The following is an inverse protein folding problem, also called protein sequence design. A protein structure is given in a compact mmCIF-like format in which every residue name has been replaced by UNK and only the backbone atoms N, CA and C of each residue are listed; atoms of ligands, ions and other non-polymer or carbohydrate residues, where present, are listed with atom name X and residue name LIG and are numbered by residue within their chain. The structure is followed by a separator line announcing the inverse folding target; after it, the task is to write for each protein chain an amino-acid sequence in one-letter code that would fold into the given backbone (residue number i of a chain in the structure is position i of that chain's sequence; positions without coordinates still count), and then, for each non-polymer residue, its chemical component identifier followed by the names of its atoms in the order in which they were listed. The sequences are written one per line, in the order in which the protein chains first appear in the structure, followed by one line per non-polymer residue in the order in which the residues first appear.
data_IF_840636759727
#
_entry.id   IF_840636759727
#
_cell.length_a   1.000
_cell.length_b   1.000
_cell.length_c   1.000
_cell.angle_alpha   90.00
_cell.angle_beta   90.00
_cell.angle_gamma   90.00
#
_symmetry.space_group_name_H-M   'P 1'
#
loop_
_entity.id
_entity.type
_entity.pdbx_description
1 polymer ?
#
# COMPACT_ATOMS: atom_id res chain seq x y z
N UNK A 1 -37.83 4.72 -26.41
CA UNK A 1 -36.89 3.32 -27.09
C UNK A 1 -35.80 3.77 -27.86
N UNK A 2 -34.74 4.15 -27.15
CA UNK A 2 -33.69 4.70 -28.35
C UNK A 2 -32.58 3.19 -28.76
N UNK A 3 -33.31 3.18 -29.86
CA UNK A 3 -32.03 2.10 -30.73
C UNK A 3 -30.54 2.57 -31.24
N UNK A 4 -29.75 1.19 -29.88
CA UNK A 4 -28.83 0.99 -30.26
C UNK A 4 -28.28 0.76 -31.45
N UNK A 5 -27.29 1.62 -32.45
CA UNK A 5 -26.73 1.95 -33.10
C UNK A 5 -25.68 0.62 -33.79
N UNK A 6 -25.69 -0.05 -34.82
CA UNK A 6 -24.66 -0.94 -34.85
C UNK A 6 -23.09 -0.75 -35.28
N UNK A 7 -22.87 0.44 -34.50
CA UNK A 7 -21.93 1.07 -34.44
C UNK A 7 -21.48 0.89 -32.65
N UNK A 8 -22.42 0.60 -32.08
CA UNK A 8 -22.42 0.81 -30.38
C UNK A 8 -22.55 -1.24 -30.43
N UNK A 9 -22.74 -2.00 -31.15
CA UNK A 9 -22.21 -3.48 -31.38
C UNK A 9 -21.09 -3.86 -31.84
N UNK A 10 -20.29 -3.22 -32.70
CA UNK A 10 -19.00 -3.27 -33.28
C UNK A 10 -17.83 -2.49 -32.28
N UNK A 11 -18.42 -1.68 -31.38
CA UNK A 11 -17.61 -1.10 -30.69
C UNK A 11 -16.88 -1.96 -29.38
N UNK A 12 -18.26 -3.30 -29.05
CA UNK A 12 -18.06 -3.72 -28.07
C UNK A 12 -17.19 -5.26 -28.45
N UNK A 13 -17.29 -5.53 -29.72
CA UNK A 13 -16.90 -6.31 -30.32
C UNK A 13 -15.25 -6.58 -30.64
N UNK A 14 -14.30 -5.34 -30.37
CA UNK A 14 -12.90 -5.06 -30.22
C UNK A 14 -12.10 -4.76 -29.10
N UNK A 15 -12.90 -5.04 -28.02
CA UNK A 15 -12.58 -5.29 -26.77
C UNK A 15 -11.14 -6.71 -26.64
N UNK A 16 -10.22 -5.87 -26.20
CA UNK A 16 -8.64 -6.77 -26.55
C UNK A 16 -9.40 -7.96 -25.55
N UNK A 17 -9.10 -9.18 -25.90
CA UNK A 17 -9.65 -10.46 -25.22
C UNK A 17 -8.40 -10.74 -24.15
N UNK A 18 -9.66 -10.31 -22.88
CA UNK A 18 -8.73 -10.84 -21.53
C UNK A 18 -8.72 -11.92 -21.41
N UNK A 19 -6.65 -11.89 -21.76
CA UNK A 19 -6.41 -13.23 -21.29
C UNK A 19 -6.56 -14.05 -20.34
N UNK A 20 -7.14 -15.24 -20.57
CA UNK A 20 -7.91 -15.79 -19.52
C UNK A 20 -6.79 -16.67 -18.37
N UNK A 21 -6.38 -16.34 -17.72
CA UNK A 21 -4.92 -17.42 -17.43
C UNK A 21 -6.27 -18.68 -16.68
N UNK A 22 -5.54 -19.63 -16.72
CA UNK A 22 -5.57 -20.64 -16.49
C UNK A 22 -5.25 -21.32 -15.13
N UNK A 23 -5.63 -22.25 -14.25
CA UNK A 23 -5.18 -23.02 -13.15
C UNK A 23 -3.89 -23.16 -13.11
N UNK A 24 -3.62 -23.80 -14.34
CA UNK A 24 -2.73 -24.61 -14.80
C UNK A 24 -1.16 -23.56 -15.30
N UNK A 25 -1.52 -22.26 -15.70
CA UNK A 25 -0.48 -21.14 -15.46
C UNK A 25 0.08 -20.79 -14.37
N UNK A 26 -0.87 -20.74 -13.34
CA UNK A 26 -0.84 -20.15 -11.84
C UNK A 26 0.19 -21.20 -11.25
N UNK A 27 -0.04 -22.77 -11.78
CA UNK A 27 0.78 -23.60 -10.50
C UNK A 27 1.96 -23.64 -11.59
N UNK A 28 2.03 -23.95 -12.71
CA UNK A 28 3.31 -23.43 -13.68
C UNK A 28 4.15 -22.82 -13.56
N UNK A 29 3.79 -21.75 -13.12
CA UNK A 29 4.46 -20.51 -12.24
C UNK A 29 5.09 -20.78 -10.96
N UNK A 30 4.21 -21.32 -10.02
CA UNK A 30 4.57 -21.22 -8.62
C UNK A 30 5.26 -22.52 -8.47
N UNK A 31 5.51 -23.95 -9.58
CA UNK A 31 6.43 -24.86 -9.48
C UNK A 31 7.35 -24.51 -9.50
N UNK A 32 7.72 -23.65 -11.03
CA UNK A 32 9.05 -23.10 -11.07
C UNK A 32 10.16 -22.47 -10.06
N UNK A 33 9.12 -22.09 -9.30
CA UNK A 33 9.90 -21.43 -7.91
C UNK A 33 10.38 -22.58 -6.84
N UNK A 34 10.56 -24.14 -7.28
CA UNK A 34 10.42 -24.92 -6.41
C UNK A 34 11.71 -25.92 -6.89
N UNK A 35 12.89 -26.05 -6.14
CA UNK A 35 13.26 -25.36 -5.57
C UNK A 35 13.68 -23.90 -5.57
N UNK A 36 13.56 -22.60 -5.23
CA UNK A 36 14.12 -21.01 -5.21
C UNK A 36 15.57 -21.34 -5.88
N UNK A 37 15.37 -20.82 -6.97
CA UNK A 37 17.17 -20.75 -7.64
C UNK A 37 17.48 -19.33 -6.45
N UNK A 38 19.08 -19.77 -6.62
CA UNK A 38 19.47 -18.81 -5.21
C UNK A 38 20.09 -17.25 -6.13
N UNK A 39 20.12 -17.50 -7.30
CA UNK A 39 20.11 -15.86 -8.79
C UNK A 39 19.33 -15.35 -8.47
N UNK A 40 19.54 -14.21 -8.03
CA UNK A 40 18.44 -12.81 -8.65
C UNK A 40 17.91 -12.90 -9.80
N UNK A 41 18.77 -13.44 -10.77
CA UNK A 41 18.82 -13.31 -12.49
C UNK A 41 18.15 -14.04 -12.90
N UNK A 42 18.18 -15.09 -12.02
CA UNK A 42 16.69 -16.30 -12.47
C UNK A 42 15.63 -16.48 -11.69
N UNK A 43 15.93 -15.87 -10.66
CA UNK A 43 14.68 -15.96 -9.85
C UNK A 43 13.32 -14.38 -10.27
N UNK A 44 14.25 -13.34 -10.29
CA UNK A 44 13.37 -12.32 -10.74
C UNK A 44 12.25 -12.63 -11.93
N UNK A 45 12.82 -13.61 -13.36
CA UNK A 45 11.68 -13.41 -14.11
C UNK A 45 11.03 -14.61 -13.62
N UNK A 46 10.69 -15.88 -12.85
CA UNK A 46 9.99 -16.64 -12.61
C UNK A 46 8.92 -15.78 -11.11
N UNK A 47 9.35 -14.63 -10.73
CA UNK A 47 8.47 -14.13 -9.69
C UNK A 47 7.11 -12.74 -10.48
N UNK A 48 8.43 -12.55 -11.60
CA UNK A 48 7.86 -11.97 -12.28
C UNK A 48 6.27 -12.61 -13.54
N UNK A 49 6.74 -13.90 -13.89
CA UNK A 49 5.41 -14.81 -14.07
C UNK A 49 4.58 -14.93 -13.01
N UNK A 50 5.06 -15.46 -12.28
CA UNK A 50 3.71 -15.70 -10.74
C UNK A 50 3.15 -14.56 -10.76
N UNK A 51 3.80 -13.32 -10.55
CA UNK A 51 3.23 -12.05 -10.47
C UNK A 51 2.03 -11.50 -11.48
N UNK A 52 2.35 -11.61 -12.51
CA UNK A 52 1.38 -11.52 -14.05
C UNK A 52 0.39 -12.52 -14.12
N UNK A 53 0.83 -13.83 -13.39
CA UNK A 53 -0.10 -15.02 -13.56
C UNK A 53 -1.53 -14.45 -12.50
N UNK A 54 -1.03 -13.50 -11.37
CA UNK A 54 -1.81 -13.69 -10.16
C UNK A 54 -2.58 -11.97 -10.54
N UNK A 55 -1.65 -11.20 -11.40
CA UNK A 55 -2.68 -9.86 -12.16
C UNK A 55 -3.63 -10.16 -12.62
N UNK A 56 -3.50 -11.37 -13.49
CA UNK A 56 -4.71 -11.20 -14.69
C UNK A 56 -5.85 -12.42 -13.99
N UNK A 57 -5.77 -12.55 -12.72
CA UNK A 57 -6.79 -13.30 -11.65
C UNK A 57 -8.15 -12.69 -11.16
N UNK A 58 -8.51 -12.72 -11.48
CA UNK A 58 -10.19 -11.50 -10.95
C UNK A 58 -10.53 -11.60 -9.13
N UNK A 59 -11.05 -11.45 -8.96
CA UNK A 59 -11.21 -11.46 -7.71
C UNK A 59 -12.45 -12.16 -7.35
N UNK A 60 -12.26 -12.70 -6.07
CA UNK A 60 -13.26 -14.33 -6.07
C UNK A 60 -13.26 -14.93 -7.01
N UNK A 61 -11.90 -15.89 -7.35
CA UNK A 61 -11.91 -16.18 -8.86
C UNK A 61 -12.31 -18.06 -8.26
N UNK A 62 -12.91 -18.69 -9.47
CA UNK A 62 -13.41 -20.09 -9.61
C UNK A 62 -12.70 -21.01 -7.96
N UNK A 63 -13.40 -22.02 -7.69
CA UNK A 63 -12.18 -22.82 -6.76
C UNK A 63 -11.53 -23.58 -7.19
N UNK A 64 -11.37 -23.54 -8.39
CA UNK A 64 -9.93 -24.64 -9.20
C UNK A 64 -8.82 -23.59 -9.11
N UNK A 65 -9.18 -22.60 -9.50
CA UNK A 65 -8.06 -21.33 -9.16
C UNK A 65 -8.04 -20.69 -8.47
N UNK A 66 -8.55 -20.18 -7.36
CA UNK A 66 -8.76 -20.46 -5.86
C UNK A 66 -7.94 -21.75 -4.92
N UNK A 67 -7.46 -22.82 -5.40
CA UNK A 67 -6.68 -23.58 -5.25
C UNK A 67 -5.28 -23.05 -5.73
N UNK A 68 -5.22 -23.17 -6.91
CA UNK A 68 -3.64 -22.80 -7.62
C UNK A 68 -3.29 -21.70 -6.60
N UNK A 69 -3.95 -20.25 -6.76
CA UNK A 69 -3.65 -19.47 -5.36
C UNK A 69 -3.35 -19.66 -4.62
N UNK A 70 -3.09 -20.59 -3.61
CA UNK A 70 -3.43 -21.10 -2.52
C UNK A 70 -2.19 -21.93 -2.49
N UNK A 71 -1.94 -22.76 -3.92
CA UNK A 71 -0.72 -23.84 -3.67
C UNK A 71 0.45 -22.13 -4.09
N UNK A 72 0.34 -21.52 -4.70
CA UNK A 72 1.08 -20.57 -5.02
C UNK A 72 1.81 -19.55 -3.96
N UNK A 73 1.19 -19.48 -2.98
CA UNK A 73 1.51 -18.94 -1.33
C UNK A 73 2.80 -19.98 -0.74
N UNK A 74 2.70 -21.10 -1.21
CA UNK A 74 4.32 -22.07 -0.61
C UNK A 74 5.30 -21.53 -0.69
N UNK A 75 5.65 -21.37 -2.06
CA UNK A 75 6.90 -21.15 -2.69
C UNK A 75 7.61 -19.65 -1.62
N UNK A 76 6.34 -18.60 -1.89
CA UNK A 76 6.61 -17.40 -1.72
C UNK A 76 7.21 -17.21 -0.35
N UNK A 77 6.60 -18.51 0.90
CA UNK A 77 6.87 -18.45 2.44
C UNK A 77 8.41 -19.34 2.32
N UNK A 78 9.13 -19.75 1.48
CA UNK A 78 10.46 -19.82 1.64
C UNK A 78 11.36 -18.86 2.32
N UNK A 79 12.32 -19.32 2.74
CA UNK A 79 13.36 -18.58 3.94
C UNK A 79 14.07 -18.08 2.47
N UNK A 80 14.51 -18.35 1.95
CA UNK A 80 14.79 -18.24 0.38
C UNK A 80 14.61 -17.10 -0.16
N UNK A 81 13.25 -16.86 0.21
CA UNK A 81 12.66 -15.82 -0.62
C UNK A 81 12.22 -14.31 0.13
N UNK A 82 11.72 -15.22 1.38
CA UNK A 82 11.42 -14.24 2.62
C UNK A 82 12.68 -13.23 3.03
N UNK A 83 13.95 -13.94 3.39
CA UNK A 83 14.96 -13.51 4.05
C UNK A 83 15.71 -13.35 3.10
N UNK A 84 15.62 -13.12 1.79
CA UNK A 84 16.53 -12.86 0.67
C UNK A 84 17.28 -11.37 0.68
N UNK A 85 18.49 -11.35 0.30
CA UNK A 85 18.97 -10.21 0.45
C UNK A 85 19.24 -9.04 -0.76
N UNK A 86 18.62 -9.01 -1.90
CA UNK A 86 17.95 -8.73 -2.76
C UNK A 86 16.68 -7.96 -2.55
N UNK A 87 16.80 -6.26 -2.64
CA UNK A 87 16.05 -5.35 -2.97
C UNK A 87 14.87 -5.78 -3.74
N UNK A 88 15.03 -6.11 -5.04
CA UNK A 88 14.44 -6.49 -6.34
C UNK A 88 13.53 -7.63 -5.95
N UNK A 89 14.05 -8.39 -5.98
CA UNK A 89 13.42 -9.73 -5.68
C UNK A 89 12.48 -9.99 -4.17
N UNK A 90 12.75 -8.68 -3.52
CA UNK A 90 11.57 -8.09 -2.03
C UNK A 90 10.61 -7.74 -3.15
N UNK A 91 10.52 -6.89 -3.47
CA UNK A 91 9.77 -6.98 -4.11
C UNK A 91 8.82 -7.11 -5.26
N UNK A 92 9.07 -7.71 -6.18
CA UNK A 92 8.42 -9.18 -6.64
C UNK A 92 7.89 -9.87 -5.75
N UNK A 93 8.85 -10.27 -4.52
CA UNK A 93 7.45 -11.29 -3.55
C UNK A 93 6.65 -10.72 -3.04
N UNK A 94 7.01 -8.84 -2.77
CA UNK A 94 5.39 -8.08 -2.20
C UNK A 94 5.19 -8.18 -3.57
N UNK A 95 4.87 -7.83 -4.68
CA UNK A 95 4.04 -7.92 -6.14
C UNK A 95 2.80 -9.62 -5.72
N UNK A 96 3.62 -10.86 -5.75
CA UNK A 96 2.59 -11.61 -5.53
C UNK A 96 1.79 -12.14 -4.16
N UNK A 97 2.71 -11.07 -3.14
CA UNK A 97 1.38 -11.46 -1.92
C UNK A 97 0.39 -10.22 -2.17
N UNK A 98 0.74 -8.86 -2.75
CA UNK A 98 -0.46 -7.82 -2.98
C UNK A 98 -1.71 -8.31 -4.05
N UNK A 99 -0.81 -8.89 -5.02
CA UNK A 99 -2.05 -9.52 -5.95
C UNK A 99 -2.87 -10.98 -5.07
N UNK A 100 -2.23 -11.33 -4.15
CA UNK A 100 -2.95 -12.51 -3.56
C UNK A 100 -3.95 -11.85 -2.89
N UNK A 101 -3.18 -11.10 -2.25
CA UNK A 101 -4.47 -10.00 -0.97
C UNK A 101 -5.67 -9.10 -2.43
N UNK A 102 -5.34 -9.05 -3.22
CA UNK A 102 -6.82 -8.61 -4.06
C UNK A 102 -7.72 -9.28 -4.42
N UNK A 103 -7.06 -10.68 -4.87
CA UNK A 103 -7.82 -12.08 -5.03
C UNK A 103 -8.48 -12.41 -4.19
N UNK A 104 -8.07 -12.44 -3.04
CA UNK A 104 -8.65 -12.87 -2.10
C UNK A 104 -9.80 -12.29 -1.03
N UNK A 105 -9.51 -11.06 -1.21
CA UNK A 105 -10.27 -9.88 -0.71
C UNK A 105 -11.94 -10.24 -0.67
N UNK A 106 -12.45 -9.62 0.79
CA UNK A 106 -12.78 -9.43 1.80
C UNK A 106 -11.62 -10.17 2.42
N UNK A 107 -11.77 -11.53 2.49
CA UNK A 107 -11.47 -12.52 3.83
C UNK A 107 -10.08 -12.98 2.97
N UNK A 108 -8.82 -12.72 3.16
CA UNK A 108 -7.26 -12.95 2.59
C UNK A 108 -7.04 -14.34 3.90
N UNK A 109 -6.74 -15.76 3.07
CA UNK A 109 -6.37 -17.17 3.32
C UNK A 109 -5.61 -16.64 4.46
N UNK A 110 -4.62 -15.61 5.36
CA UNK A 110 -3.53 -15.48 6.17
C UNK A 110 -3.85 -15.17 7.58
N UNK A 111 -3.33 -15.66 8.60
CA UNK A 111 -3.46 -15.39 9.85
C UNK A 111 -3.04 -14.42 10.15
N UNK A 112 -3.06 -13.79 11.32
CA UNK A 112 -2.76 -12.20 11.77
C UNK A 112 -1.04 -11.98 12.10
N UNK A 113 -0.88 -13.25 12.39
CA UNK A 113 0.99 -12.96 11.85
C UNK A 113 1.60 -13.42 10.77
N UNK A 114 1.14 -14.08 9.93
CA UNK A 114 1.14 -14.01 8.28
C UNK A 114 0.71 -12.37 7.43
N UNK A 115 0.09 -12.05 7.87
CA UNK A 115 -0.62 -10.43 7.31
C UNK A 115 0.25 -9.40 7.89
N UNK A 116 0.48 -9.64 9.08
CA UNK A 116 2.03 -8.54 9.56
C UNK A 116 3.12 -8.32 8.69
N UNK A 117 3.58 -9.78 8.25
CA UNK A 117 4.51 -9.84 7.76
C UNK A 117 4.77 -9.55 6.41
N UNK A 118 3.62 -9.81 5.78
CA UNK A 118 3.38 -9.30 4.12
C UNK A 118 2.87 -7.58 4.48
N UNK A 119 2.54 -7.35 4.64
CA UNK A 119 2.56 -5.84 4.61
C UNK A 119 3.54 -5.30 5.58
N UNK A 120 4.79 -6.09 6.64
CA UNK A 120 5.89 -5.10 6.07
C UNK A 120 7.00 -5.39 4.94
N UNK A 121 6.82 -6.44 4.59
CA UNK A 121 7.10 -6.49 2.88
C UNK A 121 6.77 -5.58 1.83
N UNK A 122 5.07 -5.17 1.84
CA UNK A 122 4.77 -4.48 1.27
C UNK A 122 5.01 -2.78 1.47
N UNK A 123 4.90 -2.30 3.00
CA UNK A 123 5.55 -0.74 3.30
C UNK A 123 7.23 -0.54 2.85
N UNK A 124 7.80 -1.55 2.84
CA UNK A 124 9.51 -1.49 2.77
C UNK A 124 9.65 -1.58 1.36
N UNK A 125 8.59 -1.69 0.26
CA UNK A 125 8.49 -1.17 -0.99
C UNK A 125 8.13 0.62 -1.76
N UNK A 126 7.76 1.16 -0.55
CA UNK A 126 7.44 2.19 -0.52
C UNK A 126 8.40 3.58 -0.18
N UNK A 127 9.98 2.59 0.47
CA UNK A 127 10.93 3.63 0.85
C UNK A 127 11.51 4.52 -0.41
N UNK A 128 11.70 3.29 -1.73
CA UNK A 128 12.43 3.75 -3.01
C UNK A 128 11.46 3.75 -4.08
N UNK A 129 9.96 4.38 -3.79
CA UNK A 129 9.10 4.12 -5.17
C UNK A 129 9.44 5.38 -6.14
N UNK A 130 10.05 6.08 -5.51
CA UNK A 130 10.14 7.39 -6.81
C UNK A 130 11.58 7.24 -6.91
N UNK A 131 12.33 6.12 -7.14
CA UNK A 131 13.68 6.24 -7.73
C UNK A 131 13.44 5.24 -9.29
N UNK A 132 13.53 6.53 -10.36
CA UNK A 132 13.19 5.33 -11.64
C UNK A 132 14.44 4.61 -12.11
N UNK A 133 15.98 5.05 -11.08
CA UNK A 133 16.63 4.20 -11.80
C UNK A 133 16.65 2.31 -11.17
N UNK A 134 15.79 2.26 -10.53
CA UNK A 134 15.84 1.13 -9.68
C UNK A 134 14.69 -0.28 -10.84
N UNK A 135 15.24 -1.36 -11.26
CA UNK A 135 14.45 -2.07 -11.86
C UNK A 135 12.99 -2.42 -11.54
N UNK A 136 12.88 -2.15 -10.38
CA UNK A 136 11.60 -2.64 -9.82
C UNK A 136 10.37 -1.12 -9.67
N UNK A 137 11.21 -0.24 -10.04
CA UNK A 137 10.30 0.94 -10.19
C UNK A 137 8.93 1.09 -10.56
N UNK A 138 8.72 0.31 -11.84
CA UNK A 138 7.60 0.37 -12.20
C UNK A 138 6.34 -0.51 -11.53
N UNK A 139 7.17 -1.46 -10.92
CA UNK A 139 6.86 -2.86 -9.86
C UNK A 139 5.90 -1.98 -8.40
N UNK A 140 6.89 -1.15 -8.19
CA UNK A 140 6.36 -0.43 -6.33
C UNK A 140 4.93 0.55 -7.09
N UNK A 141 5.05 1.12 -8.16
CA UNK A 141 4.46 2.05 -8.25
C UNK A 141 2.70 1.01 -8.57
N UNK A 142 2.76 -0.01 -9.30
CA UNK A 142 1.75 -1.35 -9.48
C UNK A 142 1.08 -1.43 -7.83
N UNK A 143 2.19 -1.31 -7.07
CA UNK A 143 1.68 -2.25 -5.76
C UNK A 143 1.02 -1.41 -4.97
N UNK A 144 1.54 0.34 -5.11
CA UNK A 144 1.15 1.62 -4.83
C UNK A 144 -0.48 1.38 -5.02
N UNK A 145 -0.57 1.47 -6.19
CA UNK A 145 -1.97 1.46 -7.00
C UNK A 145 -2.76 0.14 -6.22
N UNK A 146 -2.38 -0.65 -6.77
CA UNK A 146 -3.22 -1.81 -6.15
C UNK A 146 -3.35 -1.50 -4.57
N UNK A 147 -2.63 -1.64 -3.93
CA UNK A 147 -2.99 -1.46 -2.60
C UNK A 147 -3.75 -0.37 -1.94
N UNK A 148 -3.74 0.46 -2.99
CA UNK A 148 -4.94 1.75 -2.67
C UNK A 148 -6.24 1.65 -3.18
N UNK A 149 -6.39 0.93 -3.87
CA UNK A 149 -7.59 0.29 -4.92
C UNK A 149 -8.15 -1.12 -4.04
N UNK A 150 -7.47 -1.85 -3.02
CA UNK A 150 -8.13 -2.87 -2.28
C UNK A 150 -8.43 -2.17 -1.18
N UNK A 151 -7.87 -1.13 -0.63
CA UNK A 151 -7.84 -0.40 1.03
C UNK A 151 -7.09 -1.16 1.52
N UNK A 152 -6.00 -2.13 1.35
CA UNK A 152 -5.26 -2.98 1.77
C UNK A 152 -5.18 -2.25 3.18
N UNK A 153 -4.98 -1.10 3.53
CA UNK A 153 -5.10 -0.37 5.01
C UNK A 153 -5.82 -0.35 5.74
N UNK A 154 -7.34 -1.40 5.16
CA UNK A 154 -8.28 -1.38 6.57
C UNK A 154 -7.63 -2.67 7.33
N UNK A 155 -6.93 -3.94 6.57
CA UNK A 155 -6.18 -4.66 7.54
C UNK A 155 -5.29 -4.30 8.39
N UNK A 156 -4.67 -3.39 8.27
CA UNK A 156 -3.86 -2.71 8.85
C UNK A 156 -3.79 -2.65 10.01
N UNK A 157 -5.14 -1.89 10.36
CA UNK A 157 -6.08 -1.25 11.07
C UNK A 157 -6.95 -2.22 12.23
N UNK A 158 -7.12 -2.97 11.27
CA UNK A 158 -7.88 -4.14 11.84
C UNK A 158 -6.89 -4.91 12.51
N UNK A 159 -5.45 -4.76 12.26
CA UNK A 159 -4.55 -5.91 13.02
C UNK A 159 -3.34 -5.42 13.93
N UNK A 160 -3.75 -3.65 14.18
CA UNK A 160 -3.36 -2.67 14.77
C UNK A 160 -2.31 -2.15 14.71
N UNK A 161 -1.76 -2.69 13.49
CA UNK A 161 -0.37 -2.44 12.77
C UNK A 161 0.00 -0.56 12.79
N UNK A 162 -0.59 0.28 14.19
CA UNK A 162 0.13 1.69 13.65
C UNK A 162 1.40 2.29 13.23
N UNK A 163 2.30 1.26 13.93
CA UNK A 163 3.99 1.68 13.84
C UNK A 163 4.02 1.74 12.17
N UNK A 164 3.51 0.67 11.62
CA UNK A 164 3.86 0.11 10.22
C UNK A 164 2.75 1.29 8.94
N UNK A 165 2.09 1.67 9.82
CA UNK A 165 0.96 2.93 8.95
C UNK A 165 2.10 4.56 9.56
N UNK A 166 2.43 4.51 10.39
CA UNK A 166 3.35 5.35 10.84
C UNK A 166 4.51 6.09 9.49
N UNK A 167 5.06 4.42 9.60
CA UNK A 167 6.40 4.04 8.68
C UNK A 167 5.79 4.82 7.38
N UNK A 168 4.65 4.04 6.76
CA UNK A 168 4.17 3.88 5.38
C UNK A 168 4.56 5.59 5.04
N UNK A 169 3.83 6.07 6.02
CA UNK A 169 3.17 7.43 5.86
C UNK A 169 4.86 8.42 5.82
N UNK A 170 5.71 7.75 6.76
CA UNK A 170 7.03 8.34 6.46
C UNK A 170 7.76 8.37 5.36
N UNK A 171 7.66 7.41 4.57
CA UNK A 171 8.14 6.42 3.09
C UNK A 171 7.04 7.48 2.44
N UNK A 172 5.94 8.03 2.21
CA UNK A 172 5.29 8.59 1.07
C UNK A 172 5.60 10.21 1.16
N UNK A 173 5.97 11.06 2.72
CA UNK A 173 6.54 12.54 3.22
C UNK A 173 7.57 12.55 2.47
N UNK A 174 8.65 11.44 2.78
CA UNK A 174 10.22 11.52 1.86
C UNK A 174 10.27 11.31 0.94
N UNK A 175 9.96 10.05 0.21
CA UNK A 175 10.62 9.50 -0.69
C UNK A 175 9.94 9.82 -1.64
N UNK A 176 8.73 10.79 -2.14
CA UNK A 176 8.21 10.87 -2.93
C UNK A 176 8.82 11.99 -4.33
N UNK A 177 9.07 11.74 -5.68
CA UNK A 177 9.51 13.08 -6.38
C UNK A 177 8.87 13.22 -7.69
N UNK A 178 8.79 14.60 -7.83
CA UNK A 178 7.83 14.33 -9.09
C UNK A 178 9.20 14.72 -10.19
N UNK A 179 9.08 13.86 -10.55
CA UNK A 179 10.04 14.12 -11.76
C UNK A 179 8.96 15.00 -12.86
N UNK A 180 9.59 15.73 -13.70
CA UNK A 180 8.95 16.63 -14.67
C UNK A 180 9.47 15.99 -15.84
N UNK A 181 9.47 14.43 -16.36
CA UNK A 181 10.06 14.14 -17.74
C UNK A 181 9.04 13.31 -18.35
N UNK A 182 7.85 13.00 -17.48
CA UNK A 182 6.93 12.25 -18.17
C UNK A 182 6.30 12.60 -19.30
N UNK A 183 6.14 13.72 -19.42
CA UNK A 183 5.47 14.55 -20.29
C UNK A 183 5.63 14.30 -22.02
N UNK A 184 7.41 14.28 -21.79
CA UNK A 184 7.78 13.38 -22.95
C UNK A 184 7.70 12.20 -23.64
N UNK A 185 7.16 10.69 -22.74
CA UNK A 185 7.21 9.74 -22.83
C UNK A 185 5.25 9.41 -23.36
N UNK A 186 4.84 9.99 -22.73
CA UNK A 186 3.68 9.61 -23.44
C UNK A 186 3.81 9.79 -25.11
N UNK A 187 4.55 11.11 -25.43
CA UNK A 187 4.46 11.29 -27.13
C UNK A 187 5.02 10.10 -27.72
N UNK A 188 6.03 9.26 -27.33
CA UNK A 188 6.85 7.97 -28.15
C UNK A 188 6.10 6.87 -27.54
N UNK A 189 4.95 6.42 -26.83
CA UNK A 189 4.09 5.61 -26.75
C UNK A 189 3.31 5.36 -27.88
N UNK A 190 2.74 6.69 -28.70
CA UNK A 190 1.76 6.84 -29.59
C UNK A 190 2.65 6.81 -31.03
N UNK A 191 3.69 6.21 -30.57
CA UNK A 191 4.48 6.03 -32.35
C UNK A 191 4.95 4.35 -32.66
N UNK A 192 4.56 3.73 -31.47
CA UNK A 192 5.34 2.81 -31.80
C UNK A 192 3.69 1.43 -31.35
N UNK A 193 3.05 1.41 -31.41
CA UNK A 193 1.73 0.57 -31.19
C UNK A 193 1.89 -1.31 -30.09
N UNK A 194 2.55 -0.41 -29.44
CA UNK A 194 2.53 -1.73 -28.38
C UNK A 194 2.00 -1.26 -27.27
N UNK A 195 0.81 -2.03 -26.22
CA UNK A 195 0.53 -1.89 -24.88
C UNK A 195 1.46 -2.04 -23.93
N UNK A 196 2.41 -0.95 -23.37
CA UNK A 196 3.05 -1.22 -22.43
C UNK A 196 1.51 -0.82 -20.92
N UNK A 197 1.34 -1.71 -20.40
CA UNK A 197 0.83 -1.71 -18.96
C UNK A 197 1.51 -1.10 -18.06
N UNK A 198 0.80 0.07 -18.11
CA UNK A 198 2.07 1.34 -17.19
C UNK A 198 2.21 2.28 -17.31
N UNK A 199 1.37 3.19 -18.09
CA UNK A 199 1.28 4.38 -18.30
C UNK A 199 1.35 5.23 -16.43
N UNK A 200 2.41 4.60 -15.61
CA UNK A 200 2.25 5.33 -14.53
C UNK A 200 2.98 6.70 -13.98
N UNK A 201 1.87 7.79 -14.10
CA UNK A 201 2.73 9.20 -14.14
C UNK A 201 2.80 9.19 -12.78
N UNK A 202 3.92 10.45 -12.16
CA UNK A 202 4.52 11.01 -11.50
C UNK A 202 3.20 11.04 -10.38
N UNK A 203 2.34 11.86 -11.17
CA UNK A 203 1.15 12.36 -10.26
C UNK A 203 0.14 11.16 -9.88
N UNK A 204 -0.18 10.02 -10.94
CA UNK A 204 -0.77 9.12 -9.75
C UNK A 204 -0.43 8.61 -8.32
N UNK A 205 1.03 8.47 -8.86
CA UNK A 205 1.73 8.35 -7.36
C UNK A 205 1.77 9.15 -6.09
N UNK A 206 1.26 10.80 -6.32
CA UNK A 206 1.16 11.40 -5.66
C UNK A 206 -0.42 11.31 -4.94
N UNK A 207 -1.14 11.10 -5.90
CA UNK A 207 -2.32 11.25 -5.78
C UNK A 207 -2.84 9.82 -4.99
N UNK A 208 -2.52 8.70 -5.31
CA UNK A 208 -2.31 7.19 -4.35
C UNK A 208 -1.75 7.25 -3.03
N UNK A 209 -0.69 8.18 -3.10
CA UNK A 209 -0.11 8.29 -1.64
C UNK A 209 -1.28 9.18 -0.17
N UNK A 210 -1.53 10.33 -1.34
CA UNK A 210 -2.55 11.44 -0.53
C UNK A 210 -3.63 10.68 -0.19
N UNK A 211 -4.54 10.04 -1.16
CA UNK A 211 -5.46 9.18 -1.22
C UNK A 211 -5.35 8.07 -0.13
N UNK A 212 -4.36 7.37 0.01
CA UNK A 212 -4.33 6.24 1.35
C UNK A 212 -4.32 7.11 2.53
N UNK A 213 -3.06 7.99 2.34
CA UNK A 213 -3.32 8.89 3.91
C UNK A 213 -4.40 9.40 4.33
N UNK A 214 -5.05 10.16 3.58
CA UNK A 214 -6.60 10.95 4.14
C UNK A 214 -7.08 10.17 4.43
N UNK A 215 -7.77 8.60 3.23
CA UNK A 215 -8.66 7.35 3.94
C UNK A 215 -8.41 6.71 5.19
N UNK A 216 -7.24 6.90 5.37
CA UNK A 216 -6.85 6.33 6.81
C UNK A 216 -6.83 6.97 7.91
N UNK A 217 -6.87 7.94 7.44
CA UNK A 217 -6.80 9.29 8.94
C UNK A 217 -8.21 9.28 9.13
N UNK A 218 -9.65 8.91 8.02
CA UNK A 218 -10.96 9.29 8.20
C UNK A 218 -11.54 8.14 8.60
N UNK A 219 -10.83 6.41 8.53
CA UNK A 219 -11.57 5.50 9.24
C UNK A 219 -10.80 5.48 10.58
N UNK A 220 -9.74 6.41 11.33
CA UNK A 220 -9.65 6.05 12.94
C UNK A 220 -10.89 7.24 13.72
N UNK A 221 -11.61 6.83 14.64
CA UNK A 221 -12.15 7.45 15.34
C UNK A 221 -11.22 8.19 16.66
N UNK A 222 -9.72 7.71 17.11
CA UNK A 222 -8.84 8.34 17.84
C UNK A 222 -7.67 8.18 17.14
N UNK A 223 -7.24 9.16 16.33
CA UNK A 223 -5.93 9.20 15.79
C UNK A 223 -4.94 9.20 16.81
N UNK A 224 -3.95 7.90 16.21
CA UNK A 224 -2.28 7.71 17.27
C UNK A 224 -1.96 9.19 16.65
N UNK A 225 -0.84 9.58 17.88
CA UNK A 225 -0.01 10.29 18.12
C UNK A 225 0.75 10.43 16.78
N UNK A 226 1.52 9.04 16.84
CA UNK A 226 2.51 8.23 16.09
C UNK A 226 2.40 8.77 14.53
N UNK A 227 0.86 8.73 14.09
CA UNK A 227 0.70 9.07 13.02
C UNK A 227 0.54 10.62 12.53
N UNK A 228 0.28 11.22 13.56
CA UNK A 228 -0.32 12.74 13.43
C UNK A 228 1.48 13.45 13.32
N UNK A 229 2.72 13.02 14.12
CA UNK A 229 3.71 13.73 14.17
C UNK A 229 4.38 13.95 13.12
N UNK A 230 4.41 12.76 12.17
CA UNK A 230 5.37 12.59 10.98
C UNK A 230 4.62 13.99 10.10
N UNK A 231 3.09 13.89 10.23
CA UNK A 231 2.82 14.89 9.07
C UNK A 231 3.18 16.07 9.88
N UNK A 232 2.99 16.94 10.99
CA UNK A 232 3.28 18.04 11.61
C UNK A 232 4.62 18.50 11.17
N UNK A 233 5.54 17.02 11.70
CA UNK A 233 7.22 17.75 11.20
C UNK A 233 7.41 18.31 9.51
N UNK A 234 6.33 17.19 8.91
CA UNK A 234 6.50 17.52 7.28
C UNK A 234 6.60 18.66 7.15
N UNK A 235 5.43 19.75 7.47
CA UNK A 235 5.03 21.06 6.81
C UNK A 235 5.53 21.97 7.90
N UNK A 236 5.99 21.82 8.98
CA UNK A 236 6.70 22.49 9.84
C UNK A 236 7.84 23.51 9.17
N UNK A 237 7.95 25.00 9.37
CA UNK A 237 9.28 25.68 8.85
C UNK A 237 10.49 25.29 9.05
N UNK A 238 11.47 25.04 8.43
CA UNK A 238 12.72 24.66 8.67
C UNK A 238 12.72 23.28 8.71
N UNK A 239 12.18 22.46 8.18
CA UNK A 239 12.22 21.09 7.93
C UNK A 239 13.29 21.16 6.73
N UNK A 240 14.76 21.51 6.47
CA UNK A 240 15.48 20.88 5.28
C UNK A 240 15.60 19.65 4.66
N UNK A 241 15.56 18.80 5.70
CA UNK A 241 15.16 17.25 5.32
C UNK A 241 13.88 16.41 4.35
N UNK A 242 13.09 17.64 4.31
CA UNK A 242 11.87 17.14 3.31
C UNK A 242 12.00 17.78 1.88
N UNK A 243 11.46 17.29 0.52
CA UNK A 243 11.43 17.55 -0.50
C UNK A 243 10.07 18.71 -0.28
N UNK A 244 10.42 19.81 -1.35
CA UNK A 244 8.88 19.91 -1.65
C UNK A 244 7.74 19.76 -1.82
N UNK A 245 7.74 18.75 -2.64
CA UNK A 245 6.53 17.61 -3.02
C UNK A 245 5.92 16.78 -1.61
N UNK A 246 7.11 16.21 -0.69
CA UNK A 246 6.51 15.72 0.51
C UNK A 246 5.79 16.86 1.76
N UNK A 247 5.84 17.66 1.91
CA UNK A 247 5.67 19.51 1.88
C UNK A 247 4.20 19.27 1.62
N UNK A 248 4.15 19.39 0.35
CA UNK A 248 2.84 19.75 -0.36
C UNK A 248 1.73 18.47 -0.80
N UNK A 249 2.41 17.24 -0.04
CA UNK A 249 1.65 15.95 -0.07
C UNK A 249 1.22 15.98 1.48
N UNK A 250 1.67 16.42 2.83
CA UNK A 250 1.39 16.54 3.90
C UNK A 250 0.39 17.87 3.99
N UNK A 251 0.46 19.03 3.68
CA UNK A 251 -0.29 19.99 3.47
C UNK A 251 -1.45 19.72 2.69
N UNK A 252 -1.56 19.14 1.84
CA UNK A 252 -2.88 18.40 1.12
C UNK A 252 -3.70 17.43 2.11
N UNK A 253 -2.58 16.46 2.89
CA UNK A 253 -3.26 16.09 3.94
C UNK A 253 -4.39 16.34 5.26
N UNK A 254 -3.04 17.53 5.61
CA UNK A 254 -3.64 17.95 6.71
C UNK A 254 -5.28 18.60 6.46
N UNK A 255 -4.95 19.09 5.45
CA UNK A 255 -6.31 20.09 4.88
C UNK A 255 -7.65 19.39 4.89
N UNK A 256 -7.28 18.07 3.91
CA UNK A 256 -8.29 17.29 3.62
C UNK A 256 -9.28 16.81 5.60
N UNK A 257 -7.72 16.67 6.22
CA UNK A 257 -8.38 15.68 7.39
C UNK A 257 -8.41 16.82 8.58
N UNK A 258 -8.58 17.95 8.58
CA UNK A 258 -8.68 19.16 8.78
C UNK A 258 -9.44 19.36 10.22
N UNK A 259 -10.87 18.56 10.03
CA UNK A 259 -11.77 18.64 10.99
C UNK A 259 -12.12 16.99 11.98
N UNK A 260 -10.56 15.92 11.76
CA UNK A 260 -10.77 14.87 12.36
C UNK A 260 -9.54 14.99 12.97
N UNK A 261 -8.34 16.03 12.52
CA UNK A 261 -7.39 16.64 13.30
C UNK A 261 -7.59 17.07 14.37
N UNK A 262 -8.46 18.15 14.21
CA UNK A 262 -9.02 19.45 15.00
C UNK A 262 -9.92 18.60 16.46
N UNK A 263 -10.74 17.88 16.01
CA UNK A 263 -11.46 16.61 16.80
C UNK A 263 -10.77 16.14 17.86
N UNK A 264 -9.33 15.62 17.53
CA UNK A 264 -8.52 15.24 17.81
C UNK A 264 -7.93 16.67 19.22
N UNK A 265 -7.20 17.22 18.42
CA UNK A 265 -6.64 18.22 19.30
C UNK A 265 -7.61 18.49 20.73
N UNK A 266 -8.69 19.02 20.41
CA UNK A 266 -9.94 19.21 21.17
C UNK A 266 -10.49 18.73 22.62
N UNK A 267 -10.02 16.90 21.75
CA UNK A 267 -10.63 15.99 22.77
C UNK A 267 -9.38 15.51 23.65
N UNK A 268 -8.38 15.80 23.55
CA UNK A 268 -6.98 15.65 23.83
C UNK A 268 -6.48 16.96 25.13
N UNK A 269 -6.98 17.89 24.93
CA UNK A 269 -6.91 19.25 25.42
C UNK A 269 -7.85 18.67 26.67
N UNK A 270 -9.07 18.32 26.66
CA UNK A 270 -10.19 17.97 27.64
C UNK A 270 -10.01 16.80 28.13
N UNK A 271 -9.42 15.63 27.90
CA UNK A 271 -8.75 14.63 29.07
C UNK A 271 -7.57 15.31 29.47
N UNK A 272 -6.61 15.75 29.22
CA UNK A 272 -5.75 16.48 30.31
C UNK A 272 -6.19 16.89 31.05
N UNK A 273 -6.97 18.34 30.86
CA UNK A 273 -7.46 18.97 32.26
C UNK A 273 -8.20 18.40 33.01
N UNK A 274 -9.25 16.92 32.72
CA UNK A 274 -9.82 16.06 33.52
C UNK A 274 -8.90 15.11 34.46
N UNK A 275 -7.49 14.64 33.74
CA UNK A 275 -6.64 14.19 34.50
C UNK A 275 -5.87 15.04 35.58
N UNK A 276 -5.57 16.29 35.30
CA UNK A 276 -5.32 17.13 36.00
C UNK A 276 -5.94 17.71 37.04
N UNK A 277 -7.23 17.66 36.89
CA UNK A 277 -8.37 18.04 38.32
C UNK A 277 -8.55 16.70 38.88
N UNK A 278 -8.44 15.35 38.73
CA UNK A 278 -8.53 14.11 39.02
C UNK A 278 -7.47 13.82 39.93
N UNK A 279 -6.03 14.26 39.38
CA UNK A 279 -5.10 14.35 40.74
C UNK A 279 -5.05 15.23 41.78
N UNK A 280 -5.61 16.37 41.55
CA UNK A 280 -5.63 17.49 42.33
C UNK A 280 -6.94 17.22 43.30
N UNK A 281 -8.06 16.27 43.12
CA UNK A 281 -9.14 16.14 44.00
C UNK A 281 -8.50 14.83 44.59
N UNK A 282 -7.55 13.83 44.52
CA UNK A 282 -7.15 12.82 45.06
C UNK A 282 -5.97 13.20 46.31
N UNK A 283 -5.34 14.55 45.75
CA UNK A 283 -4.08 15.04 46.87
C UNK A 283 -4.92 15.23 48.15
N UNK A 284 -5.63 15.78 47.78
CA UNK A 284 -6.66 16.50 48.51
C UNK A 284 -7.27 15.74 49.59
N UNK A 285 -7.79 14.31 49.26
CA UNK A 285 -8.43 13.60 50.21
C UNK A 285 -7.33 12.66 51.12
N UNK A 286 -6.22 12.47 50.33
CA UNK A 286 -5.09 11.39 51.43
C UNK A 286 -4.26 12.45 52.07
N UNK A 287 -4.11 14.05 51.72
CA UNK A 287 -3.98 15.06 53.53
C UNK A 287 -4.97 14.71 54.10
N UNK A 288 -6.16 14.53 54.16
CA UNK A 288 -6.91 14.89 54.76
C UNK A 288 -7.56 13.61 55.75
N UNK A 289 -6.78 12.56 55.31
CA UNK A 289 -6.80 11.01 56.17
C UNK A 289 -5.14 10.96 57.09
N UNK A 290 -4.44 12.04 57.34
CA UNK A 290 -3.16 11.46 57.84
C UNK A 290 -3.30 12.32 59.19
N UNK A 291 -4.59 13.09 59.69
CA UNK A 291 -4.70 13.76 60.82
C UNK A 291 -5.03 13.18 61.86
N UNK A 292 -5.95 11.80 61.69
CA UNK A 292 -6.05 10.75 62.59
C UNK A 292 -5.56 9.93 63.14
N UNK A 293 -3.94 9.62 63.51
CA UNK A 293 -3.61 8.16 64.35
C UNK A 293 -2.58 9.21 65.83
#
# INVERSE_FOLDING_TARGET
MAEISEEDITAAANAPALVQISEEDIRAAANALLPPPSSPRQLLPLLDQLGYCLAQTAQSPSTSILSAVNQAMEPLWANELRDHLDEDVKVYVAHCFNEILRITAPDPPFDDGQMKEIFKLIVATFDNISDPSSLSYSKRIYILETFEQVSSWNWMIDLKCYSLISEMFMHFLQNIRLETTCIKVSVIVLVIGMPIIGDHHPESVFSSMGSIMILVIWDFDEIPLDLIFPLWDTVRDGNEGVLPIGQKLGQKVILNCATELHSYFRFNVKKGKRRESQEMGNNHSDAARTDFS
#
